data_IF_623450635401
#
_entry.id   IF_623450635401
#
_cell.length_a   1.000
_cell.length_b   1.000
_cell.length_c   1.000
_cell.angle_alpha   90.00
_cell.angle_beta   90.00
_cell.angle_gamma   90.00
#
_symmetry.space_group_name_H-M   'P 1'
#
loop_
_entity.id
_entity.type
_entity.pdbx_description
1 polymer ?
#
# COMPACT_ATOMS: atom_id res chain seq x y z
N UNK A 1 -19.57 -5.40 -9.03
CA UNK A 1 -18.72 -4.99 -7.83
C UNK A 1 -17.12 -4.54 -8.08
N UNK A 2 -16.71 -5.18 -9.03
CA UNK A 2 -15.18 -4.32 -9.85
C UNK A 2 -15.30 -2.62 -9.76
N UNK A 3 -16.31 -2.32 -10.04
CA UNK A 3 -16.52 -0.38 -10.39
C UNK A 3 -16.58 -0.17 -8.87
N UNK A 4 -17.41 -0.49 -7.97
CA UNK A 4 -17.68 -0.22 -6.51
C UNK A 4 -16.17 -0.22 -5.46
N UNK A 5 -15.86 -1.03 -6.34
CA UNK A 5 -14.22 -1.66 -5.38
C UNK A 5 -13.23 -0.57 -5.97
N UNK A 6 -13.06 -0.02 -6.97
CA UNK A 6 -12.40 0.70 -7.85
C UNK A 6 -12.66 2.43 -7.36
N UNK A 7 -13.83 2.79 -7.12
CA UNK A 7 -14.08 4.26 -6.87
C UNK A 7 -14.47 3.97 -5.08
N UNK A 8 -14.56 3.19 -4.18
CA UNK A 8 -14.05 3.22 -3.11
C UNK A 8 -12.44 3.38 -2.66
N UNK A 9 -11.82 2.25 -3.39
CA UNK A 9 -10.76 2.66 -3.16
C UNK A 9 -9.72 3.94 -3.79
N UNK A 10 -10.45 4.92 -4.99
CA UNK A 10 -10.01 5.72 -5.35
C UNK A 10 -10.52 6.99 -4.53
N UNK A 11 -11.56 7.18 -3.28
CA UNK A 11 -11.78 7.64 -2.72
C UNK A 11 -11.18 7.82 -1.39
N UNK A 12 -10.82 6.94 -1.17
CA UNK A 12 -9.42 6.26 0.34
C UNK A 12 -8.45 6.63 -0.12
N UNK A 13 -7.80 6.72 -1.39
CA UNK A 13 -6.58 7.22 -2.03
C UNK A 13 -6.43 8.55 -2.08
N UNK A 14 -7.91 9.36 -2.28
CA UNK A 14 -7.48 11.16 -2.48
C UNK A 14 -7.75 11.65 -0.84
N UNK A 15 -8.97 10.77 -0.08
CA UNK A 15 -8.76 11.08 1.73
C UNK A 15 -7.88 11.20 2.00
N UNK A 16 -6.40 10.18 1.74
CA UNK A 16 -5.59 9.80 2.50
C UNK A 16 -4.55 10.81 2.03
N UNK A 17 -4.20 11.07 0.73
CA UNK A 17 -3.71 12.73 0.03
C UNK A 17 -3.90 13.82 0.75
N UNK A 18 -5.33 14.07 1.21
CA UNK A 18 -5.98 15.50 2.38
C UNK A 18 -5.53 15.57 2.89
N UNK A 19 -5.54 14.05 4.16
CA UNK A 19 -4.97 14.19 5.48
C UNK A 19 -3.77 14.52 5.36
N UNK A 20 -2.77 14.06 4.40
CA UNK A 20 -1.59 14.04 4.35
C UNK A 20 -0.99 15.15 4.28
N UNK A 21 -1.64 16.10 3.26
CA UNK A 21 -0.96 17.26 2.88
C UNK A 21 -1.59 18.26 4.48
N UNK A 22 -2.99 18.03 4.55
CA UNK A 22 -3.56 18.99 5.95
C UNK A 22 -2.58 18.68 7.39
N UNK A 23 -2.06 17.32 7.34
CA UNK A 23 -1.40 16.86 8.58
C UNK A 23 0.03 17.42 8.35
N UNK A 24 0.55 17.47 7.41
CA UNK A 24 1.81 18.26 6.72
C UNK A 24 2.25 19.49 7.55
N UNK A 25 0.70 20.56 6.53
CA UNK A 25 1.06 21.56 6.85
C UNK A 25 0.71 21.97 8.32
N UNK A 26 -0.25 20.99 9.30
CA UNK A 26 -0.08 21.30 10.71
C UNK A 26 1.37 20.72 11.06
N UNK A 27 2.14 19.88 10.62
CA UNK A 27 3.06 20.01 11.52
C UNK A 27 3.91 20.87 11.22
N UNK A 28 4.01 21.15 10.17
CA UNK A 28 5.02 22.71 9.40
C UNK A 28 4.86 23.75 10.79
N UNK A 29 3.25 24.05 10.89
CA UNK A 29 2.91 25.47 11.58
C UNK A 29 3.25 25.14 13.13
N UNK A 30 3.23 23.38 13.52
CA UNK A 30 3.99 23.09 15.00
C UNK A 30 5.21 22.96 15.39
N UNK A 31 6.07 22.66 14.30
CA UNK A 31 7.53 22.70 14.43
C UNK A 31 8.05 24.16 14.13
N UNK A 32 7.52 25.28 13.32
CA UNK A 32 8.02 25.67 13.74
C UNK A 32 8.18 26.96 15.22
N UNK A 33 6.75 26.55 15.53
CA UNK A 33 6.18 26.97 16.91
C UNK A 33 7.49 26.21 18.05
N UNK A 34 7.19 24.92 18.01
CA UNK A 34 8.52 24.48 18.78
C UNK A 34 9.81 24.77 18.73
N UNK A 35 10.25 25.43 17.63
CA UNK A 35 11.81 25.69 17.43
C UNK A 35 11.87 27.02 17.32
N UNK A 36 11.19 28.06 17.72
CA UNK A 36 10.87 29.19 18.05
C UNK A 36 11.99 29.55 18.98
N UNK A 37 13.16 30.61 18.46
CA UNK A 37 14.39 31.05 19.05
C UNK A 37 15.69 30.06 18.39
N UNK A 38 15.58 28.84 18.03
CA UNK A 38 16.35 27.87 17.82
C UNK A 38 16.90 28.34 16.70
N UNK A 39 17.91 27.45 16.03
CA UNK A 39 18.92 27.80 14.89
C UNK A 39 18.14 27.29 13.63
N UNK A 40 18.92 27.93 12.49
CA UNK A 40 17.77 27.96 10.91
C UNK A 40 17.81 26.53 11.02
N UNK A 41 18.60 25.52 10.81
CA UNK A 41 18.67 23.96 10.74
C UNK A 41 17.68 23.22 11.92
N UNK A 42 17.76 23.87 13.00
CA UNK A 42 16.73 22.70 13.77
C UNK A 42 15.19 23.31 13.38
N UNK A 43 14.84 24.84 13.11
CA UNK A 43 13.91 25.08 12.52
C UNK A 43 13.66 23.76 11.66
N UNK A 44 14.34 23.91 10.40
CA UNK A 44 14.14 23.08 9.54
C UNK A 44 13.63 21.70 10.03
N UNK A 45 14.38 20.98 10.34
CA UNK A 45 14.71 19.43 10.81
C UNK A 45 13.35 19.03 11.60
N UNK A 46 12.80 20.33 12.91
CA UNK A 46 11.59 20.22 13.37
C UNK A 46 10.39 20.29 12.65
N UNK A 47 10.40 21.19 11.89
CA UNK A 47 9.36 21.39 11.11
C UNK A 47 8.62 20.31 9.54
N UNK A 48 10.41 19.54 9.57
CA UNK A 48 10.48 18.63 8.35
C UNK A 48 9.85 17.06 9.38
N UNK A 49 10.21 17.31 10.35
CA UNK A 49 9.87 16.12 11.10
C UNK A 49 8.76 15.79 11.62
N UNK A 50 7.80 16.75 12.11
CA UNK A 50 6.67 17.15 12.23
C UNK A 50 5.57 16.91 11.28
N UNK A 51 6.07 17.66 10.10
CA UNK A 51 5.11 17.56 8.63
C UNK A 51 5.40 16.21 8.03
N UNK A 52 6.25 15.07 8.24
CA UNK A 52 6.00 13.86 8.02
C UNK A 52 5.44 12.81 9.10
N UNK A 53 5.66 13.11 10.31
CA UNK A 53 4.93 12.43 11.64
C UNK A 53 3.69 12.61 11.27
N UNK A 54 2.99 13.07 11.16
CA UNK A 54 1.49 13.81 11.53
C UNK A 54 0.94 13.53 9.95
N UNK A 55 1.47 14.49 9.12
CA UNK A 55 1.13 13.76 7.60
C UNK A 55 0.93 12.18 7.28
N UNK A 56 2.02 11.94 7.40
CA UNK A 56 2.32 10.38 7.10
C UNK A 56 1.48 9.23 8.25
N UNK A 57 1.57 9.95 9.44
CA UNK A 57 0.84 8.83 10.54
C UNK A 57 -0.78 9.16 9.98
N UNK A 58 -1.05 10.19 9.73
CA UNK A 58 -2.75 10.82 9.53
C UNK A 58 -3.51 9.56 8.25
N UNK A 59 -2.27 10.03 7.19
CA UNK A 59 -2.96 9.37 6.62
C UNK A 59 -2.49 7.92 6.26
N UNK A 60 -1.71 7.02 7.01
CA UNK A 60 -1.12 5.90 7.52
C UNK A 60 -2.72 5.59 7.80
N UNK A 61 -3.01 5.75 8.82
CA UNK A 61 -4.82 5.46 9.71
C UNK A 61 -5.62 5.10 8.77
N UNK A 62 -5.93 6.44 8.35
CA UNK A 62 -6.62 6.73 7.34
C UNK A 62 -7.11 5.69 6.13
N UNK A 63 -5.82 5.66 5.70
CA UNK A 63 -5.74 4.02 5.05
C UNK A 63 -5.58 2.79 5.55
N UNK A 64 -5.39 2.71 6.28
CA UNK A 64 -5.46 1.41 7.41
C UNK A 64 -7.35 1.24 7.46
N UNK A 65 -7.82 2.46 8.19
CA UNK A 65 -9.53 2.29 8.56
C UNK A 65 -10.32 2.03 7.17
N UNK A 66 -9.69 2.37 5.71
CA UNK A 66 -10.56 2.21 4.80
C UNK A 66 -10.01 0.69 3.87
N UNK A 67 -8.65 0.29 4.21
CA UNK A 67 -8.66 -1.50 4.12
C UNK A 67 -9.15 -2.33 5.37
N UNK A 68 -9.56 -2.08 6.55
CA UNK A 68 -10.82 -2.74 7.23
C UNK A 68 -11.86 -2.64 6.95
N UNK A 69 -12.46 -1.61 5.99
CA UNK A 69 -13.64 -1.48 5.84
C UNK A 69 -14.05 -2.25 4.41
N UNK A 70 -12.56 -2.55 3.78
CA UNK A 70 -12.21 -3.16 1.91
C UNK A 70 -12.02 -4.63 2.59
N UNK A 71 -11.85 -5.32 3.47
CA UNK A 71 -11.58 -6.70 4.14
C UNK A 71 -12.47 -7.36 3.75
N UNK A 72 -13.91 -7.11 3.96
CA UNK A 72 -14.96 -7.69 3.64
C UNK A 72 -15.23 -8.18 2.07
N UNK A 73 -14.89 -7.06 1.26
CA UNK A 73 -15.21 -7.34 0.20
C UNK A 73 -13.75 -7.99 -0.78
N UNK A 74 -12.41 -8.01 0.10
CA UNK A 74 -11.57 -8.81 -0.69
C UNK A 74 -11.85 -10.79 0.12
N UNK A 75 -11.99 -10.81 0.85
CA UNK A 75 -12.75 -12.03 1.81
C UNK A 75 -13.66 -12.56 1.19
N UNK A 76 -14.79 -11.96 0.66
CA UNK A 76 -15.64 -11.89 -0.55
C UNK A 76 -15.65 -12.81 -1.94
N UNK A 77 -13.99 -12.32 -2.46
CA UNK A 77 -13.64 -13.57 -3.72
C UNK A 77 -12.88 -15.24 -3.08
N UNK A 78 -12.87 -15.04 -2.03
CA UNK A 78 -12.07 -16.38 -1.33
C UNK A 78 -13.24 -16.97 -0.26
N UNK A 79 -14.51 -16.48 -0.31
CA UNK A 79 -15.26 -16.86 0.77
C UNK A 79 -15.70 -18.71 0.64
N UNK A 80 -15.49 -19.12 1.15
CA UNK A 80 -15.96 -20.94 1.41
C UNK A 80 -14.74 -21.73 0.74
N UNK A 81 -13.55 -21.26 1.05
CA UNK A 81 -12.65 -21.87 0.42
C UNK A 81 -11.92 -22.06 1.95
N UNK A 82 -11.05 -23.62 2.06
CA UNK A 82 -10.35 -23.92 3.22
C UNK A 82 -9.22 -23.24 3.32
N UNK A 83 -8.31 -22.43 4.37
CA UNK A 83 -7.47 -21.62 4.74
C UNK A 83 -6.02 -22.58 3.54
N UNK A 84 -5.83 -23.75 3.00
CA UNK A 84 -4.99 -24.36 2.19
C UNK A 84 -5.91 -23.77 0.91
N UNK A 85 -6.38 -23.86 0.69
CA UNK A 85 -7.19 -23.17 -1.10
C UNK A 85 -6.61 -22.05 -1.19
N UNK A 86 -7.29 -21.37 -0.10
CA UNK A 86 -7.07 -19.83 -0.12
C UNK A 86 -5.33 -19.39 -0.25
N UNK A 87 -4.01 -20.33 0.27
CA UNK A 87 -3.28 -19.92 0.21
C UNK A 87 -2.76 -20.21 -0.87
N UNK A 88 -2.71 -21.49 -1.03
CA UNK A 88 -2.30 -22.24 -2.64
C UNK A 88 -3.05 -21.19 -4.08
N UNK A 89 -4.25 -20.35 -3.56
CA UNK A 89 -4.84 -19.28 -4.70
C UNK A 89 -4.05 -18.03 -4.24
N UNK A 90 -3.67 -17.50 -3.40
CA UNK A 90 -3.04 -16.38 -3.06
C UNK A 90 -1.44 -16.33 -3.66
N UNK A 91 -0.73 -17.57 -3.23
CA UNK A 91 0.00 -18.37 -3.77
C UNK A 91 0.10 -18.19 -5.20
N UNK A 92 -0.36 -18.52 -5.91
CA UNK A 92 -0.79 -18.81 -7.26
C UNK A 92 -0.91 -17.56 -7.84
N UNK A 93 -1.65 -16.67 -7.67
CA UNK A 93 -1.95 -15.65 -7.82
C UNK A 93 -0.39 -14.73 -7.64
N UNK A 94 0.33 -14.72 -7.35
CA UNK A 94 1.49 -13.94 -6.68
C UNK A 94 2.52 -14.39 -6.84
N UNK A 95 2.68 -15.76 -7.55
CA UNK A 95 3.50 -16.21 -8.43
C UNK A 95 3.65 -16.61 -9.90
N UNK A 96 2.27 -15.94 -10.33
CA UNK A 96 1.94 -16.36 -11.68
C UNK A 96 1.92 -17.94 -11.80
N UNK A 97 1.90 -18.56 -10.94
CA UNK A 97 1.83 -20.05 -11.21
C UNK A 97 0.88 -20.47 -11.42
N UNK A 98 0.50 -21.84 -12.13
CA UNK A 98 -0.78 -22.33 -13.03
C UNK A 98 -1.43 -23.10 -11.78
N UNK A 99 -2.97 -22.77 -11.95
CA UNK A 99 -3.94 -22.62 -10.48
C UNK A 99 -4.81 -24.16 -11.34
N UNK A 100 -5.55 -25.18 -10.12
CA UNK A 100 -6.49 -25.91 -10.62
C UNK A 100 -7.38 -25.71 -11.12
N UNK A 101 -8.18 -25.97 -12.13
CA UNK A 101 -9.37 -25.49 -12.88
C UNK A 101 -10.42 -25.10 -12.26
N UNK A 102 -10.77 -26.40 -11.12
CA UNK A 102 -12.09 -25.75 -10.20
C UNK A 102 -11.64 -24.13 -8.81
N UNK A 103 -10.14 -23.70 -9.33
CA UNK A 103 -10.25 -22.24 -8.30
C UNK A 103 -10.12 -21.50 -9.41
N UNK A 104 -9.74 -21.54 -10.56
CA UNK A 104 -9.10 -20.43 -11.35
C UNK A 104 -10.20 -19.61 -11.51
N UNK A 105 -11.51 -19.40 -11.00
CA UNK A 105 -12.84 -18.53 -11.38
C UNK A 105 -12.44 -17.29 -10.17
N UNK A 106 -12.01 -18.06 -9.36
CA UNK A 106 -12.14 -17.59 -7.33
C UNK A 106 -10.51 -17.07 -7.60
N UNK A 107 -9.43 -17.22 -8.27
CA UNK A 107 -8.46 -16.93 -8.40
C UNK A 107 -8.24 -15.39 -9.55
N UNK A 108 -8.68 -15.57 -10.47
CA UNK A 108 -8.77 -14.61 -11.33
C UNK A 108 -9.82 -13.14 -10.76
N UNK A 109 -10.67 -13.95 -9.88
CA UNK A 109 -11.50 -12.74 -8.92
C UNK A 109 -10.67 -12.41 -7.68
N UNK A 110 -9.95 -13.18 -7.53
CA UNK A 110 -8.97 -12.53 -6.24
C UNK A 110 -8.02 -11.78 -6.88
N UNK A 111 -7.41 -11.81 -8.29
CA UNK A 111 -6.03 -11.49 -9.06
C UNK A 111 -7.41 -9.89 -9.01
N UNK A 112 -8.12 -9.81 -9.43
CA UNK A 112 -8.63 -8.16 -10.11
C UNK A 112 -9.02 -7.52 -8.33
N UNK A 113 -9.45 -7.85 -7.48
CA UNK A 113 -9.00 -7.21 -6.29
C UNK A 113 -8.27 -6.90 -5.54
N UNK A 114 -6.72 -7.95 -5.85
CA UNK A 114 -5.52 -7.30 -5.77
C UNK A 114 -4.88 -6.52 -6.63
N UNK A 115 -4.98 -6.51 -7.92
CA UNK A 115 -5.25 -5.33 -8.73
C UNK A 115 -4.76 -3.99 -7.92
N UNK A 116 -6.49 -3.64 -7.62
CA UNK A 116 -7.25 -2.57 -7.08
C UNK A 116 -6.60 -1.96 -5.79
N UNK A 117 -6.48 -3.13 -4.81
CA UNK A 117 -5.87 -3.05 -3.35
C UNK A 117 -4.81 -2.48 -3.11
N UNK A 118 -4.04 -3.14 -3.83
CA UNK A 118 -1.98 -3.40 -3.97
C UNK A 118 -1.69 -1.94 -3.93
N UNK A 119 -1.95 -1.31 -4.35
CA UNK A 119 -1.56 0.19 -4.71
C UNK A 119 -2.15 1.31 -3.49
N UNK A 120 -2.90 0.56 -3.29
CA UNK A 120 -3.14 1.27 -1.46
C UNK A 120 -2.83 0.89 -0.41
N UNK A 121 -2.43 -0.49 -0.50
CA UNK A 121 -1.55 -1.22 0.82
C UNK A 121 -0.05 -0.23 0.53
N UNK A 122 0.25 0.02 -0.67
CA UNK A 122 1.72 0.25 -1.05
C UNK A 122 1.83 2.11 -0.08
N UNK A 123 0.60 2.43 -0.67
CA UNK A 123 0.68 3.69 -0.11
C UNK A 123 0.49 3.87 1.21
N UNK A 124 -0.50 3.15 2.29
CA UNK A 124 -0.14 3.30 3.37
C UNK A 124 1.07 2.85 4.05
N UNK A 125 1.51 2.05 3.71
CA UNK A 125 3.23 1.44 4.16
C UNK A 125 4.09 2.78 4.28
N UNK A 126 3.84 3.60 2.79
CA UNK A 126 4.84 4.82 2.33
C UNK A 126 4.51 5.51 3.41
N UNK A 127 3.62 5.78 3.68
CA UNK A 127 2.81 6.86 4.88
C UNK A 127 3.09 6.01 6.12
N UNK A 128 3.13 5.24 6.70
CA UNK A 128 3.52 4.50 7.86
C UNK A 128 4.92 4.85 7.78
N UNK A 129 6.10 4.60 7.18
CA UNK A 129 7.45 4.96 7.39
C UNK A 129 7.86 6.10 6.66
N UNK A 130 6.89 7.11 6.54
CA UNK A 130 7.54 8.27 6.19
C UNK A 130 7.20 8.85 7.72
N UNK A 131 5.92 8.55 8.54
CA UNK A 131 5.62 9.06 9.76
C UNK A 131 6.57 8.80 10.92
N UNK A 132 7.11 7.65 10.75
CA UNK A 132 8.06 6.45 11.68
C UNK A 132 9.13 7.43 11.96
N UNK A 133 9.48 7.81 10.41
CA UNK A 133 10.67 8.38 9.76
C UNK A 133 10.73 10.29 10.23
N UNK A 134 9.79 10.85 10.25
CA UNK A 134 9.31 12.21 10.77
C UNK A 134 9.70 12.25 12.28
N UNK A 135 9.23 11.03 13.22
CA UNK A 135 9.33 11.35 14.64
C UNK A 135 10.57 11.39 14.81
N UNK A 136 11.58 10.46 14.06
CA UNK A 136 13.25 10.20 14.60
C UNK A 136 13.71 11.63 13.65
N UNK A 137 13.70 11.60 12.80
CA UNK A 137 13.75 13.33 11.99
C UNK A 137 13.61 14.72 13.18
N UNK A 138 12.66 14.52 13.79
CA UNK A 138 12.69 15.69 14.65
C UNK A 138 13.57 15.13 16.18
N UNK A 139 14.06 14.24 16.78
CA UNK A 139 14.82 13.72 17.68
C UNK A 139 16.28 14.39 17.27
N UNK A 140 16.63 14.60 15.86
CA UNK A 140 17.81 14.91 15.73
C UNK A 140 18.23 15.80 15.72
N UNK A 141 17.18 17.56 16.23
CA UNK A 141 18.01 18.40 16.93
C UNK A 141 18.49 18.39 18.51
N UNK A 142 18.32 16.59 18.81
CA UNK A 142 19.12 16.52 20.05
C UNK A 142 20.34 15.79 20.12
N UNK A 143 21.05 16.41 20.79
CA UNK A 143 22.95 15.74 20.82
C UNK A 143 22.64 14.50 21.32
N UNK A 144 21.95 13.73 22.32
CA UNK A 144 22.35 12.42 22.89
C UNK A 144 22.32 10.76 22.28
N UNK A 145 20.96 11.52 20.64
CA UNK A 145 20.97 10.16 19.96
C UNK A 145 20.96 10.26 18.48
N UNK A 146 21.76 11.26 18.13
CA UNK A 146 21.55 11.48 16.72
C UNK A 146 22.17 10.55 16.17
N UNK A 147 23.30 9.82 16.28
CA UNK A 147 23.70 8.74 15.51
C UNK A 147 23.01 7.51 15.43
N UNK A 148 22.01 7.08 16.64
CA UNK A 148 21.18 6.11 16.54
C UNK A 148 20.20 6.41 15.90
N UNK A 149 19.48 8.14 15.42
CA UNK A 149 18.28 8.47 15.19
C UNK A 149 18.82 8.09 13.30
N UNK A 150 20.02 8.44 12.93
CA UNK A 150 20.54 8.73 11.43
C UNK A 150 20.52 7.04 11.23
N UNK A 151 20.72 6.02 12.13
CA UNK A 151 21.21 4.98 11.34
C UNK A 151 19.47 4.39 10.96
N UNK A 152 18.70 4.43 11.79
CA UNK A 152 17.59 4.43 11.99
C UNK A 152 16.25 4.57 10.74
N UNK A 153 16.64 6.23 10.52
CA UNK A 153 16.22 6.77 9.09
C UNK A 153 16.49 5.75 7.93
N UNK A 154 17.88 5.96 8.11
CA UNK A 154 18.45 5.18 7.08
C UNK A 154 18.01 3.50 6.47
N UNK A 155 17.98 2.76 7.82
CA UNK A 155 17.12 1.34 7.38
C UNK A 155 15.90 1.96 7.12
N UNK A 156 14.95 2.45 7.90
CA UNK A 156 13.72 3.06 7.62
C UNK A 156 13.47 3.50 5.71
N UNK A 157 14.84 4.01 5.20
CA UNK A 157 14.66 4.61 3.77
C UNK A 157 14.72 2.88 2.87
N UNK A 158 15.55 2.48 3.66
CA UNK A 158 15.81 0.92 2.96
C UNK A 158 15.24 -0.05 2.49
N UNK A 159 14.41 -0.20 3.60
CA UNK A 159 12.77 -1.10 4.38
C UNK A 159 12.04 -0.40 3.64
N UNK A 160 11.47 0.56 3.36
CA UNK A 160 10.67 1.39 2.38
C UNK A 160 10.79 1.60 0.84
N UNK A 161 12.26 1.34 0.36
CA UNK A 161 12.22 1.27 -0.56
C UNK A 161 12.23 0.00 -0.86
N UNK A 162 13.09 -1.69 -0.72
CA UNK A 162 13.02 -2.91 -0.53
C UNK A 162 11.25 -2.96 -0.62
N UNK A 163 10.29 -2.61 0.39
CA UNK A 163 9.29 -2.54 -0.03
C UNK A 163 8.16 -2.55 -0.85
N UNK A 164 8.40 -1.48 -1.28
CA UNK A 164 7.96 -0.96 -2.88
C UNK A 164 8.05 -1.59 -3.95
N UNK A 165 9.68 -1.89 -3.66
CA UNK A 165 9.90 -3.18 -5.06
C UNK A 165 9.36 -4.11 -4.72
N UNK A 166 9.41 -4.78 -3.81
CA UNK A 166 8.28 -6.22 -3.80
C UNK A 166 7.29 -5.92 -3.98
N UNK A 167 6.25 -4.69 -3.71
CA UNK A 167 4.94 -4.66 -4.09
C UNK A 167 4.82 -4.63 -5.40
N UNK A 168 5.63 -3.44 -6.23
CA UNK A 168 5.52 -3.28 -7.62
C UNK A 168 5.92 -4.56 -8.11
N UNK A 169 6.58 -5.46 -7.70
CA UNK A 169 6.84 -6.85 -8.53
C UNK A 169 5.52 -7.86 -8.35
N UNK A 170 4.95 -7.75 -7.24
CA UNK A 170 4.01 -8.19 -7.17
C UNK A 170 2.86 -8.08 -7.71
N UNK A 171 2.58 -6.92 -8.01
CA UNK A 171 1.24 -5.76 -8.73
C UNK A 171 1.47 -6.21 -9.90
N UNK A 172 2.72 -6.54 -10.70
CA UNK A 172 3.32 -6.92 -11.89
C UNK A 172 2.81 -8.23 -11.98
N UNK A 173 2.96 -9.15 -11.10
CA UNK A 173 2.67 -10.73 -11.04
C UNK A 173 1.46 -10.81 -11.34
N UNK A 174 0.66 -9.90 -10.74
CA UNK A 174 -0.51 -9.94 -10.32
C UNK A 174 -1.91 -9.77 -11.84
N UNK A 175 -0.91 -8.82 -12.73
CA UNK A 175 -1.14 -8.09 -13.61
C UNK A 175 -1.08 -9.44 -14.93
N UNK A 176 0.46 -10.05 -15.14
CA UNK A 176 0.87 -10.88 -15.74
C UNK A 176 -0.36 -12.09 -15.93
N UNK A 177 -0.78 -12.71 -14.74
CA UNK A 177 -1.87 -13.44 -14.36
C UNK A 177 -2.94 -13.28 -14.67
N UNK A 178 -3.20 -11.96 -14.84
CA UNK A 178 -5.01 -11.87 -15.60
C UNK A 178 -4.35 -11.63 -17.08
N UNK A 179 -3.95 -10.93 -17.22
CA UNK A 179 -3.43 -11.00 -18.95
C UNK A 179 -3.46 -12.67 -19.60
N UNK A 180 -2.46 -13.24 -19.08
CA UNK A 180 -2.71 -14.94 -19.71
C UNK A 180 -3.75 -15.22 -19.48
N UNK A 181 -5.02 -15.32 -18.67
CA UNK A 181 -6.30 -15.91 -18.86
C UNK A 181 -7.18 -15.05 -19.54
N UNK A 182 -6.85 -13.67 -19.64
CA UNK A 182 -7.56 -12.75 -21.12
C UNK A 182 -7.57 -13.25 -21.94
N UNK A 183 -6.24 -13.78 -22.49
CA UNK A 183 -5.80 -14.73 -23.58
C UNK A 183 -5.89 -15.62 -23.78
N UNK A 184 -6.78 -16.77 -22.90
CA UNK A 184 -6.61 -17.85 -23.22
C UNK A 184 -8.61 -17.97 -23.33
N UNK A 185 -9.20 -16.60 -22.14
CA UNK A 185 -10.58 -16.53 -22.96
C UNK A 185 -10.86 -16.07 -24.36
N UNK A 186 -10.06 -15.42 -24.92
CA UNK A 186 -9.95 -14.83 -26.05
C UNK A 186 -9.64 -15.60 -27.47
N UNK A 187 -9.03 -16.80 -26.58
CA UNK A 187 -8.58 -17.62 -27.92
C UNK A 187 -9.74 -19.02 -28.02
N UNK A 188 -10.72 -19.07 -26.43
CA UNK A 188 -11.32 -20.17 -26.54
C UNK A 188 -12.69 -19.54 -27.08
N UNK A 189 -12.86 -17.65 -27.20
CA UNK A 189 -14.21 -17.25 -27.67
C UNK A 189 -13.93 -17.34 -29.08
N UNK A 190 -12.84 -17.34 -29.77
CA UNK A 190 -12.35 -17.69 -31.30
C UNK A 190 -12.31 -18.97 -32.22
N UNK A 191 -12.49 -19.57 -31.07
CA UNK A 191 -12.62 -21.28 -31.80
C UNK A 191 -14.07 -21.58 -32.29
N UNK A 192 -14.18 -21.92 -33.65
CA UNK A 192 -16.05 -21.69 -33.89
C UNK A 192 -16.60 -23.50 -33.02
N UNK A 193 -17.24 -23.69 -32.76
CA UNK A 193 -17.82 -24.72 -32.41
C UNK A 193 -17.94 -25.95 -33.46
N UNK A 194 -16.54 -26.96 -33.35
CA UNK A 194 -16.35 -28.08 -34.28
C UNK A 194 -17.72 -29.08 -34.18
N UNK A 195 -18.93 -28.17 -35.42
CA UNK A 195 -19.81 -29.13 -35.81
C UNK A 195 -19.61 -30.53 -35.84
N UNK A 196 -20.22 -31.62 -34.70
CA UNK A 196 -20.69 -32.51 -35.32
C UNK A 196 -22.16 -33.25 -35.55
#
# INVERSE_FOLDING_TARGET
METQLQDAVRRAARRAVWIAIAGAVAGIAIGVWLSHGGSPLEVFLTSLGCAMALGGLGAALSTLVSQFRLKHLVSAATGGLDAAEQRDVQRAVLSAASIPPALESRAVAHAHVLEVTLPLVTAQQLFLFCGIAGSQVNGLASDVTSWFRIVLVGVLVVVGAITVVQLRRSLARVRRFLAAHDDVAAETASTPPAQR
#
